data_IF_897907855685
#
_entry.id   IF_897907855685
#
_cell.length_a   1.000
_cell.length_b   1.000
_cell.length_c   1.000
_cell.angle_alpha   90.00
_cell.angle_beta   90.00
_cell.angle_gamma   90.00
#
_symmetry.space_group_name_H-M   'P 1'
#
loop_
_entity.id
_entity.type
_entity.pdbx_description
1 polymer ?
#
# COMPACT_ATOMS: atom_id res chain seq x y z
N UNK A 1 4.75 25.97 -18.26
CA UNK A 1 4.15 24.31 -18.33
C UNK A 1 5.04 23.89 -16.76
N UNK A 2 3.86 23.51 -15.69
CA UNK A 2 4.48 22.91 -14.69
C UNK A 2 4.57 21.26 -15.00
N UNK A 3 5.94 20.93 -14.72
CA UNK A 3 5.85 19.67 -14.22
C UNK A 3 6.22 19.06 -12.74
N UNK A 4 5.06 19.36 -12.05
CA UNK A 4 5.55 19.12 -10.76
C UNK A 4 5.96 17.89 -10.25
N UNK A 5 6.53 17.40 -9.31
CA UNK A 5 7.56 16.77 -8.15
C UNK A 5 5.99 15.98 -8.45
N UNK A 6 6.32 14.42 -8.09
CA UNK A 6 7.38 13.74 -7.23
C UNK A 6 7.06 12.55 -6.88
N UNK A 7 9.12 12.24 -7.23
CA UNK A 7 9.67 10.73 -7.21
C UNK A 7 9.38 10.29 -5.56
N UNK A 8 8.54 10.45 -4.57
CA UNK A 8 9.23 10.20 -3.41
C UNK A 8 7.82 8.83 -2.69
N UNK A 9 7.90 8.03 -3.03
CA UNK A 9 6.92 6.50 -2.19
C UNK A 9 7.76 5.74 -2.50
N UNK A 10 9.17 5.43 -1.22
CA UNK A 10 10.33 4.75 -1.24
C UNK A 10 9.59 3.61 -0.24
N UNK A 11 8.87 3.56 0.11
CA UNK A 11 7.96 2.67 0.63
C UNK A 11 7.45 1.08 0.30
N UNK A 12 7.03 1.63 -0.54
CA UNK A 12 5.77 0.65 -1.17
C UNK A 12 6.64 0.18 -2.45
N UNK A 13 8.00 -0.39 -2.59
CA UNK A 13 8.34 0.15 -4.07
C UNK A 13 8.32 -1.65 -4.99
N UNK A 14 8.27 -2.35 -4.11
CA UNK A 14 8.64 -3.28 -5.05
C UNK A 14 7.60 -4.61 -5.60
N UNK A 15 6.43 -3.94 -4.56
CA UNK A 15 4.69 -5.34 -4.73
C UNK A 15 3.66 -4.52 -4.89
N UNK A 16 3.64 -3.06 -4.63
CA UNK A 16 2.60 -2.45 -4.36
C UNK A 16 1.89 -1.76 -5.71
N UNK A 17 0.63 -2.51 -6.34
CA UNK A 17 -0.26 -2.40 -7.07
C UNK A 17 -1.31 -1.07 -6.77
N UNK A 18 -1.68 -0.41 -7.62
CA UNK A 18 -2.35 0.64 -7.53
C UNK A 18 -3.68 0.50 -7.67
N UNK A 19 -4.97 0.81 -7.11
CA UNK A 19 -6.07 -0.09 -6.96
C UNK A 19 -7.16 0.97 -7.39
N UNK A 20 -6.81 2.52 -6.82
CA UNK A 20 -8.24 3.09 -7.23
C UNK A 20 -7.57 4.77 -6.64
N UNK A 21 -7.80 5.89 -7.40
CA UNK A 21 -7.82 7.26 -6.53
C UNK A 21 -9.27 7.55 -6.00
N UNK A 22 -9.06 8.13 -5.09
CA UNK A 22 -10.43 9.18 -4.45
C UNK A 22 -10.03 10.57 -4.06
N UNK A 23 -10.97 11.41 -3.80
CA UNK A 23 -10.69 12.29 -2.99
C UNK A 23 -9.51 12.85 -2.10
N UNK A 24 -9.36 11.18 -1.01
CA UNK A 24 -8.75 11.55 0.08
C UNK A 24 -7.00 11.07 -0.90
N UNK A 25 -6.94 10.41 -1.46
CA UNK A 25 -5.69 10.24 -2.17
C UNK A 25 -5.27 8.80 -2.94
N UNK A 26 -4.47 8.16 -3.67
CA UNK A 26 -4.82 7.22 -4.12
C UNK A 26 -4.27 5.68 -2.79
N UNK A 27 -5.15 4.95 -3.76
CA UNK A 27 -4.66 4.02 -2.96
C UNK A 27 -4.05 2.91 -3.47
N UNK A 28 -3.25 1.82 -2.66
CA UNK A 28 -2.26 0.89 -3.08
C UNK A 28 -2.94 -0.15 -2.09
N UNK A 29 -2.29 -1.43 -2.89
CA UNK A 29 -2.57 -2.77 -2.48
C UNK A 29 -1.15 -3.61 -2.41
N UNK A 30 -0.93 -4.62 -1.43
CA UNK A 30 0.54 -4.72 -1.41
C UNK A 30 -0.24 -6.21 -1.17
N UNK A 31 0.68 -7.27 -1.54
CA UNK A 31 -0.01 -9.05 -1.37
C UNK A 31 1.30 -9.73 -0.71
N UNK A 32 1.09 -10.52 0.26
CA UNK A 32 2.22 -11.16 0.59
C UNK A 32 1.57 -12.28 1.37
N UNK A 33 2.77 -12.96 2.07
CA UNK A 33 2.52 -14.22 2.98
C UNK A 33 3.29 -13.38 4.37
N UNK A 34 2.16 -13.75 5.06
CA UNK A 34 2.81 -13.84 7.18
C UNK A 34 3.37 -14.65 7.83
N UNK A 35 4.06 -14.58 8.14
CA UNK A 35 4.90 -16.35 8.98
C UNK A 35 4.60 -15.85 10.62
N UNK A 36 3.56 -16.50 11.23
CA UNK A 36 3.32 -16.95 12.65
C UNK A 36 4.30 -17.27 13.39
N UNK A 37 4.60 -17.03 14.78
CA UNK A 37 5.35 -17.05 15.87
C UNK A 37 5.44 -19.19 15.85
N UNK A 38 3.91 -19.77 15.79
CA UNK A 38 3.49 -21.13 15.69
C UNK A 38 4.40 -21.82 14.46
N UNK A 39 4.64 -20.93 13.38
CA UNK A 39 5.63 -21.37 11.92
C UNK A 39 4.03 -20.91 11.16
N UNK A 40 2.94 -21.14 11.69
CA UNK A 40 2.03 -21.17 10.24
C UNK A 40 2.26 -20.13 9.40
N UNK A 41 1.97 -20.14 8.06
CA UNK A 41 1.91 -19.33 7.18
C UNK A 41 0.45 -18.52 6.65
N UNK A 42 0.36 -17.22 6.62
CA UNK A 42 -1.30 -16.89 6.50
C UNK A 42 -1.20 -15.41 5.04
N UNK A 43 -1.57 -16.35 3.63
CA UNK A 43 -1.67 -15.00 2.64
C UNK A 43 -2.78 -14.28 3.11
N UNK A 44 -1.89 -12.69 2.63
CA UNK A 44 -2.81 -11.53 3.19
C UNK A 44 -2.51 -10.44 2.19
N UNK A 45 -3.73 -9.51 1.71
CA UNK A 45 -3.75 -8.30 1.27
C UNK A 45 -3.72 -7.14 1.95
N UNK A 46 -2.79 -6.41 1.62
CA UNK A 46 -2.70 -4.95 2.65
C UNK A 46 -2.76 -4.05 2.00
N UNK A 47 -4.07 -2.48 2.12
CA UNK A 47 -4.45 -1.99 1.76
C UNK A 47 -3.70 -0.80 2.34
N UNK A 48 -3.39 0.39 1.50
CA UNK A 48 -2.22 1.65 1.73
C UNK A 48 -2.83 2.86 0.97
N UNK A 49 -3.01 3.77 1.78
CA UNK A 49 -3.14 5.14 1.21
C UNK A 49 -2.00 6.17 1.17
N UNK A 50 -1.73 6.62 0.01
CA UNK A 50 -0.99 8.37 -0.22
C UNK A 50 -2.10 9.14 0.05
N UNK A 51 -2.00 10.04 0.61
CA UNK A 51 -2.98 10.99 1.08
C UNK A 51 -2.65 12.23 0.21
N UNK A 52 -3.41 12.89 -0.77
CA UNK A 52 -3.35 14.36 -1.55
C UNK A 52 -2.18 15.42 -0.93
N UNK A 53 -2.24 15.17 0.21
CA UNK A 53 -1.38 16.56 0.61
C UNK A 53 -0.31 15.77 1.81
N UNK A 54 0.21 14.14 1.80
CA UNK A 54 0.77 13.74 2.52
C UNK A 54 1.48 12.78 1.57
N UNK A 55 2.99 12.80 1.69
CA UNK A 55 3.94 12.39 1.03
C UNK A 55 4.29 10.51 1.33
N UNK A 56 2.97 10.18 2.62
CA UNK A 56 4.00 8.94 3.45
C UNK A 56 2.34 7.97 3.24
N UNK A 57 3.20 7.12 3.23
CA UNK A 57 1.97 6.09 2.78
C UNK A 57 1.19 5.28 4.25
N UNK A 58 -0.19 5.13 4.04
CA UNK A 58 -0.63 4.88 5.60
C UNK A 58 -1.07 3.69 5.31
N UNK A 59 -1.38 2.87 6.34
CA UNK A 59 -1.98 1.64 6.61
C UNK A 59 -3.49 1.58 6.68
N UNK A 60 -4.32 1.53 5.91
CA UNK A 60 -6.02 1.17 5.97
C UNK A 60 -6.16 -0.17 6.61
N UNK A 61 -6.20 -1.27 5.86
CA UNK A 61 -6.21 -2.42 6.60
C UNK A 61 -5.69 -4.03 6.04
N UNK A 62 -5.74 -5.03 6.42
CA UNK A 62 -5.01 -6.16 6.12
C UNK A 62 -6.33 -6.94 6.07
N UNK A 63 -6.56 -8.15 5.04
CA UNK A 63 -7.65 -9.09 4.76
C UNK A 63 -6.83 -10.53 4.17
N UNK A 64 -6.87 -11.84 5.34
CA UNK A 64 -6.71 -12.46 4.91
C UNK A 64 -7.26 -13.11 3.20
N UNK A 65 -6.15 -13.76 2.49
CA UNK A 65 -6.48 -14.30 1.23
C UNK A 65 -6.34 -15.63 1.49
N UNK A 66 -7.72 -16.44 1.57
CA UNK A 66 -8.32 -17.53 1.71
C UNK A 66 -7.90 -18.54 0.52
#
# INVERSE_FOLDING_TARGET
MLFGCYNHVYFLKKNAIWVEETSYGNKYKIDGTLKGINGIELEVRTIWIVETNYDQARFVTLVPRG
#
